data_IF_704218039307
#
_entry.id   IF_704218039307
#
_cell.length_a   1.000
_cell.length_b   1.000
_cell.length_c   1.000
_cell.angle_alpha   90.00
_cell.angle_beta   90.00
_cell.angle_gamma   90.00
#
_symmetry.space_group_name_H-M   'P 1'
#
loop_
_entity.id
_entity.type
_entity.pdbx_description
1 polymer ?
#
# COMPACT_ATOMS: atom_id res chain seq x y z
N UNK A 1 15.85 -30.31 -31.89
CA UNK A 1 14.13 -30.11 -31.13
C UNK A 1 13.94 -29.56 -29.95
N UNK A 2 13.38 -28.10 -30.23
CA UNK A 2 13.77 -27.04 -29.06
C UNK A 2 12.73 -26.91 -27.59
N UNK A 3 13.35 -27.14 -26.53
CA UNK A 3 12.26 -26.32 -26.09
C UNK A 3 13.20 -25.48 -24.73
N UNK A 4 13.59 -24.58 -25.18
CA UNK A 4 13.46 -22.89 -24.04
C UNK A 4 12.64 -22.93 -23.20
N UNK A 5 13.12 -23.68 -22.49
CA UNK A 5 12.24 -23.41 -20.58
C UNK A 5 12.52 -22.46 -20.29
N UNK A 6 12.45 -21.04 -21.08
CA UNK A 6 11.89 -19.51 -20.85
C UNK A 6 10.59 -19.96 -20.05
N UNK A 7 10.47 -20.45 -18.63
CA UNK A 7 9.17 -19.98 -17.53
C UNK A 7 8.69 -18.98 -18.00
N UNK A 8 7.84 -18.40 -18.74
CA UNK A 8 6.94 -17.61 -18.51
C UNK A 8 6.74 -16.89 -17.29
N UNK A 9 7.47 -16.03 -17.16
CA UNK A 9 7.47 -15.30 -15.84
C UNK A 9 6.27 -14.46 -15.68
N UNK A 10 5.33 -14.77 -16.22
CA UNK A 10 3.88 -14.14 -15.78
C UNK A 10 4.26 -12.92 -15.30
N UNK A 11 3.67 -11.36 -15.51
CA UNK A 11 4.67 -10.53 -14.76
C UNK A 11 3.50 -10.66 -13.45
N UNK A 12 4.58 -10.80 -11.93
CA UNK A 12 4.37 -10.90 -10.85
C UNK A 12 3.94 -9.26 -10.64
N UNK A 13 3.49 -8.88 -10.99
CA UNK A 13 3.59 -7.25 -11.26
C UNK A 13 2.09 -6.37 -10.73
N UNK A 14 1.25 -6.80 -11.86
CA UNK A 14 0.22 -6.19 -10.71
C UNK A 14 -0.47 -6.25 -9.87
N UNK A 15 -0.49 -7.37 -9.17
CA UNK A 15 -1.72 -7.35 -8.15
C UNK A 15 -0.89 -7.04 -6.83
N UNK A 16 -0.15 -7.02 -6.79
CA UNK A 16 0.58 -6.48 -5.23
C UNK A 16 0.82 -5.27 -5.45
N UNK A 17 1.11 -4.49 -6.28
CA UNK A 17 0.95 -2.99 -6.38
C UNK A 17 -0.13 -2.27 -6.60
N UNK A 18 -0.89 -3.01 -6.66
CA UNK A 18 -2.79 -2.47 -6.67
C UNK A 18 -3.43 -3.37 -5.61
N UNK A 19 -2.88 -4.17 -4.78
CA UNK A 19 -3.30 -4.21 -3.51
C UNK A 19 -2.38 -3.19 -2.42
N UNK A 20 -1.27 -3.31 -2.60
CA UNK A 20 -1.00 -1.74 -1.68
C UNK A 20 -1.10 -0.59 -2.07
N UNK A 21 -1.61 0.05 -2.90
CA UNK A 21 -2.74 1.18 -3.19
C UNK A 21 -3.99 1.06 -2.83
N UNK A 22 -4.84 -0.27 -2.85
CA UNK A 22 -5.93 0.16 -2.46
C UNK A 22 -5.53 -0.24 -0.29
N UNK A 23 -4.64 -0.94 0.05
CA UNK A 23 -4.58 -0.99 1.15
C UNK A 23 -3.94 0.70 1.65
N UNK A 24 -3.30 1.20 1.16
CA UNK A 24 -2.85 2.80 1.09
C UNK A 24 -4.15 4.07 1.34
N UNK A 25 -4.90 3.50 0.17
CA UNK A 25 -6.42 4.10 0.12
C UNK A 25 -7.57 3.98 1.18
N UNK A 26 -7.44 2.60 1.88
CA UNK A 26 -8.56 1.99 2.86
C UNK A 26 -7.82 2.90 4.25
N UNK A 27 -6.65 3.09 4.24
CA UNK A 27 -6.07 3.90 5.20
C UNK A 27 -6.02 5.06 4.81
N UNK A 28 -5.75 5.89 4.01
CA UNK A 28 -6.45 7.19 3.82
C UNK A 28 -7.86 7.57 3.91
N UNK A 29 -8.73 6.99 3.94
CA UNK A 29 -9.81 6.61 3.69
C UNK A 29 -10.94 7.02 5.37
N UNK A 30 -9.69 5.56 6.54
CA UNK A 30 -10.11 5.53 7.42
C UNK A 30 -9.49 6.89 8.30
N UNK A 31 -8.44 7.47 7.80
CA UNK A 31 -7.79 8.65 8.35
C UNK A 31 -8.77 9.77 8.28
N UNK A 32 -9.15 9.78 7.29
CA UNK A 32 -10.59 11.43 7.09
C UNK A 32 -11.48 10.61 7.61
N UNK A 33 -12.40 9.73 7.58
CA UNK A 33 -13.21 9.47 8.79
C UNK A 33 -12.96 9.88 10.47
N UNK A 34 -11.87 9.43 10.98
CA UNK A 34 -11.88 10.01 11.86
C UNK A 34 -11.35 10.83 12.02
N UNK A 35 -10.84 11.75 11.12
CA UNK A 35 -10.91 13.52 11.29
C UNK A 35 -12.06 13.78 11.62
N UNK A 36 -12.78 13.54 10.47
CA UNK A 36 -14.47 14.00 10.38
C UNK A 36 -15.40 13.56 11.30
N UNK A 37 -15.81 12.47 11.72
CA UNK A 37 -16.07 12.06 12.81
C UNK A 37 -15.74 11.56 13.89
N UNK A 38 -15.11 12.67 15.00
CA UNK A 38 -13.94 12.71 16.15
C UNK A 38 -15.23 11.58 17.55
N UNK A 39 -16.32 12.35 17.30
CA UNK A 39 -17.78 11.84 18.16
C UNK A 39 -18.04 10.35 18.11
N UNK A 40 -17.46 9.55 17.43
CA UNK A 40 -17.99 7.99 17.07
C UNK A 40 -16.76 7.11 18.65
N UNK A 41 -16.06 7.88 18.82
CA UNK A 41 -14.87 6.63 19.38
C UNK A 41 -14.41 8.01 20.74
N UNK A 42 -14.13 7.15 21.61
CA UNK A 42 -13.45 7.90 22.51
C UNK A 42 -11.97 8.40 22.73
N UNK A 43 -11.72 9.60 23.21
CA UNK A 43 -10.43 10.32 22.64
C UNK A 43 -9.33 9.74 22.72
N UNK A 44 -9.00 8.70 23.74
CA UNK A 44 -7.97 7.82 23.74
C UNK A 44 -7.61 6.74 22.63
N UNK A 45 -8.77 6.67 22.81
CA UNK A 45 -9.06 5.48 21.17
C UNK A 45 -8.90 6.40 19.99
N UNK A 46 -9.63 7.10 19.64
CA UNK A 46 -9.30 7.80 18.24
C UNK A 46 -7.93 8.50 18.12
N UNK A 47 -7.22 8.95 18.98
CA UNK A 47 -5.47 8.51 19.10
C UNK A 47 -4.96 7.85 18.74
N UNK A 48 -5.29 6.78 19.37
CA UNK A 48 -4.79 5.31 18.90
C UNK A 48 -4.74 4.95 17.86
N UNK A 49 -6.11 5.11 16.69
CA UNK A 49 -6.66 4.85 15.02
C UNK A 49 -5.95 5.78 14.23
N UNK A 50 -5.89 7.47 15.08
CA UNK A 50 -4.86 8.18 14.00
C UNK A 50 -3.86 7.27 13.22
N UNK A 51 -3.04 7.02 14.90
CA UNK A 51 -1.66 6.59 14.74
C UNK A 51 -1.88 5.65 13.97
N UNK A 52 -2.16 4.88 14.05
CA UNK A 52 -2.53 3.32 13.22
C UNK A 52 -2.77 3.49 11.75
N UNK A 53 -3.71 4.78 11.29
CA UNK A 53 -3.63 4.80 10.02
C UNK A 53 -2.95 5.65 9.45
N UNK A 54 -2.10 6.56 9.95
CA UNK A 54 -0.97 7.43 9.66
C UNK A 54 0.20 6.50 9.28
N UNK A 55 0.15 5.42 10.08
CA UNK A 55 1.71 4.40 10.32
C UNK A 55 0.77 3.38 8.83
N UNK A 56 -0.61 2.88 8.40
CA UNK A 56 -0.42 2.54 7.44
C UNK A 56 -0.30 3.12 5.92
N UNK A 57 -0.41 4.38 5.92
CA UNK A 57 -0.29 5.08 4.83
C UNK A 57 1.03 5.39 4.90
N UNK A 58 1.90 5.60 5.70
CA UNK A 58 3.51 5.53 5.61
C UNK A 58 4.14 4.35 5.01
N UNK A 59 3.64 3.08 5.76
CA UNK A 59 3.85 1.80 5.07
C UNK A 59 3.84 1.68 3.63
N UNK A 60 2.26 2.52 2.90
CA UNK A 60 1.95 1.80 1.95
C UNK A 60 2.81 2.61 0.78
N UNK A 61 3.20 3.82 1.61
CA UNK A 61 4.64 4.92 0.90
C UNK A 61 6.24 4.20 0.69
N UNK A 62 5.86 3.59 1.44
CA UNK A 62 7.15 3.04 1.70
C UNK A 62 7.44 1.73 0.68
N UNK A 63 6.66 0.96 0.46
CA UNK A 63 6.12 -0.05 -0.82
C UNK A 63 5.90 0.84 -1.62
N UNK A 64 5.30 1.78 -2.17
CA UNK A 64 5.15 2.07 -3.32
C UNK A 64 6.84 3.03 -3.93
N UNK A 65 7.65 3.12 -2.69
CA UNK A 65 9.27 3.72 -2.92
C UNK A 65 9.89 2.95 -3.02
N UNK A 66 9.61 1.47 -2.68
CA UNK A 66 10.42 0.41 -3.05
C UNK A 66 10.42 -0.16 -4.71
N UNK A 67 8.80 -0.15 -4.93
CA UNK A 67 8.29 -0.59 -6.14
C UNK A 67 9.15 0.66 -7.18
N UNK A 68 9.02 1.44 -6.97
CA UNK A 68 9.60 2.79 -7.84
C UNK A 68 11.17 2.65 -7.90
N UNK A 69 11.48 2.11 -6.96
CA UNK A 69 13.20 2.08 -7.02
C UNK A 69 13.57 1.24 -7.72
N UNK A 70 13.12 0.06 -7.28
CA UNK A 70 13.10 -1.05 -8.13
C UNK A 70 12.84 -1.21 -9.74
N UNK A 71 11.45 -0.13 -10.28
CA UNK A 71 11.61 -0.22 -11.63
C UNK A 71 12.30 0.78 -12.56
N UNK A 72 13.13 1.59 -11.43
CA UNK A 72 13.87 2.64 -11.81
C UNK A 72 15.34 2.09 -12.39
N UNK A 73 15.80 1.02 -11.03
CA UNK A 73 16.82 -0.10 -11.68
C UNK A 73 16.54 -1.16 -12.72
N UNK A 74 15.52 -1.56 -13.57
CA UNK A 74 15.16 -2.16 -14.11
C UNK A 74 15.17 -1.79 -15.83
N UNK A 75 15.97 -0.14 -15.44
CA UNK A 75 15.60 0.77 -17.26
C UNK A 75 14.39 0.92 -17.97
N UNK A 76 12.84 0.30 -17.37
CA UNK A 76 11.52 0.55 -17.79
C UNK A 76 11.16 2.04 -17.34
#
# INVERSE_FOLDING_TARGET
MNENNQKDLKPIEADGINLLYIGTFIFALASVVLIYQPSFIDDQTQNVWIKVTIMGIVLGLIGLRIIKRRRKRLGL
#
